data_IF_362431493938
#
_entry.id   IF_362431493938
#
_cell.length_a   1.000
_cell.length_b   1.000
_cell.length_c   1.000
_cell.angle_alpha   90.00
_cell.angle_beta   90.00
_cell.angle_gamma   90.00
#
_symmetry.space_group_name_H-M   'P 1'
#
loop_
_entity.id
_entity.type
_entity.pdbx_description
1 polymer ?
#
# COMPACT_ATOMS: atom_id res chain seq x y z
N UNK A 1 -5.76 23.07 -33.12
CA UNK A 1 -5.29 22.14 -32.89
C UNK A 1 -4.52 21.86 -32.03
N UNK A 2 -4.64 20.52 -30.90
CA UNK A 2 -3.75 20.38 -29.86
C UNK A 2 -2.19 19.96 -30.27
N UNK A 3 -1.21 20.42 -29.59
CA UNK A 3 0.20 19.37 -30.43
C UNK A 3 0.22 18.28 -29.96
N UNK A 4 0.78 17.60 -31.10
CA UNK A 4 0.63 16.01 -30.93
C UNK A 4 1.27 15.62 -29.69
N UNK A 5 2.69 16.04 -29.80
CA UNK A 5 3.58 15.88 -28.37
C UNK A 5 3.06 16.24 -26.71
N UNK A 6 2.19 17.38 -26.78
CA UNK A 6 1.56 17.41 -25.46
C UNK A 6 0.34 16.03 -25.55
N UNK A 7 -0.39 15.52 -26.61
CA UNK A 7 -1.65 14.57 -26.15
C UNK A 7 -0.49 13.27 -26.25
N UNK A 8 0.68 13.47 -26.47
CA UNK A 8 1.20 12.00 -25.76
C UNK A 8 1.92 12.03 -24.51
N UNK A 9 2.04 13.00 -24.27
CA UNK A 9 2.88 13.37 -22.38
C UNK A 9 1.21 12.99 -21.68
N UNK A 10 0.58 13.71 -22.43
CA UNK A 10 -1.08 13.45 -21.57
C UNK A 10 -1.09 11.96 -21.01
N UNK A 11 -1.64 11.22 -22.64
CA UNK A 11 -1.85 10.14 -22.16
C UNK A 11 -0.81 8.96 -21.61
N UNK A 12 0.37 9.52 -21.32
CA UNK A 12 1.56 8.60 -20.72
C UNK A 12 1.30 8.58 -19.38
N UNK A 13 0.95 10.33 -18.78
CA UNK A 13 0.58 10.57 -17.57
C UNK A 13 -0.11 9.80 -17.13
N UNK A 14 -1.24 10.13 -17.57
CA UNK A 14 -2.92 9.21 -17.06
C UNK A 14 -2.42 7.57 -17.39
N UNK A 15 -1.78 7.45 -18.06
CA UNK A 15 -1.17 5.94 -17.99
C UNK A 15 -0.61 5.42 -16.69
N UNK A 16 0.28 6.48 -16.39
CA UNK A 16 1.12 6.30 -15.19
C UNK A 16 0.05 6.64 -13.64
N UNK A 17 -0.41 7.12 -13.79
CA UNK A 17 -1.66 7.38 -12.78
C UNK A 17 -2.42 6.33 -12.63
N UNK A 18 -3.22 5.98 -14.00
CA UNK A 18 -3.91 4.70 -13.49
C UNK A 18 -3.51 3.32 -12.71
N UNK A 19 -1.96 3.28 -13.13
CA UNK A 19 -1.54 2.26 -12.71
C UNK A 19 -1.25 2.27 -11.48
N UNK A 20 -0.78 3.43 -10.47
CA UNK A 20 -0.57 3.93 -9.28
C UNK A 20 -1.84 3.99 -8.55
N UNK A 21 -2.95 4.07 -8.78
CA UNK A 21 -4.42 3.90 -8.47
C UNK A 21 -4.64 2.63 -8.28
N UNK A 22 -4.21 1.56 -8.97
CA UNK A 22 -4.69 0.10 -9.15
C UNK A 22 -4.08 -0.73 -8.08
N UNK A 23 -2.24 -0.59 -8.40
CA UNK A 23 -1.74 -0.89 -6.94
C UNK A 23 -2.04 -0.43 -5.89
N UNK A 24 -2.43 1.67 -5.13
CA UNK A 24 -2.65 1.99 -4.28
C UNK A 24 -3.99 1.06 -3.59
N UNK A 25 -4.72 0.28 -4.52
CA UNK A 25 -6.02 -0.26 -4.66
C UNK A 25 -5.45 -1.76 -3.79
N UNK A 26 -4.48 -2.32 -4.28
CA UNK A 26 -4.13 -3.48 -4.20
C UNK A 26 -3.89 -3.39 -2.56
N UNK A 27 -2.57 -2.65 -2.11
CA UNK A 27 -1.97 -2.13 -0.93
C UNK A 27 -3.37 -1.80 -0.12
N UNK A 28 -3.74 -1.05 -0.19
CA UNK A 28 -5.36 -0.91 0.67
C UNK A 28 -5.66 -2.43 1.51
N UNK A 29 -6.06 -2.98 0.67
CA UNK A 29 -6.86 -4.30 0.69
C UNK A 29 -6.01 -5.31 1.72
N UNK A 30 -4.46 -5.30 1.61
CA UNK A 30 -3.43 -5.95 1.94
C UNK A 30 -3.29 -5.68 3.58
N UNK A 31 -3.19 -4.36 3.25
CA UNK A 31 -2.97 -3.82 5.09
C UNK A 31 -4.18 -3.79 5.87
N UNK A 32 -5.35 -3.90 5.23
CA UNK A 32 -6.66 -3.83 6.02
C UNK A 32 -6.66 -5.55 6.15
N UNK A 33 -6.77 -6.75 5.48
CA UNK A 33 -5.92 -7.92 5.68
C UNK A 33 -5.41 -8.44 6.90
N UNK A 34 -3.73 -7.75 6.76
CA UNK A 34 -2.83 -8.28 7.57
C UNK A 34 -3.24 -7.25 9.33
N UNK A 35 -3.94 -6.29 8.76
CA UNK A 35 -4.34 -5.32 10.19
C UNK A 35 -5.08 -6.11 10.98
N UNK A 36 -6.66 -7.09 10.21
CA UNK A 36 -7.08 -8.07 10.84
C UNK A 36 -6.57 -8.93 11.54
N UNK A 37 -5.61 -9.88 10.47
CA UNK A 37 -4.51 -10.31 11.25
C UNK A 37 -3.42 -10.59 12.25
N UNK A 38 -3.11 -9.32 12.36
CA UNK A 38 -2.05 -8.55 13.90
C UNK A 38 -3.49 -8.61 14.79
N UNK A 39 -4.60 -7.77 14.73
CA UNK A 39 -5.19 -7.58 16.08
C UNK A 39 -5.68 -9.29 16.47
N UNK A 40 -6.02 -10.02 15.78
CA UNK A 40 -6.49 -11.75 16.53
C UNK A 40 -4.94 -12.63 16.76
N UNK A 41 -4.09 -11.91 16.18
CA UNK A 41 -2.26 -12.75 16.70
C UNK A 41 -2.19 -12.15 18.27
N UNK A 42 -2.73 -10.64 18.59
CA UNK A 42 -2.39 -9.90 19.62
C UNK A 42 -3.30 -10.30 20.47
N UNK A 43 -4.82 -10.61 19.87
CA UNK A 43 -6.13 -10.94 20.81
C UNK A 43 -5.84 -12.56 21.16
N UNK A 44 -5.16 -13.08 20.79
CA UNK A 44 -5.12 -14.81 21.00
C UNK A 44 -3.57 -15.10 21.76
N UNK A 45 -2.77 -13.91 21.87
CA UNK A 45 -1.32 -14.09 22.47
C UNK A 45 -1.37 -14.37 24.42
N UNK A 46 -1.16 -15.26 23.93
CA UNK A 46 -1.20 -16.16 25.85
C UNK A 46 -0.16 -16.45 26.18
N UNK A 47 1.40 -16.83 25.44
CA UNK A 47 2.71 -16.54 26.04
C UNK A 47 3.73 -15.56 25.34
N UNK A 48 4.74 -15.69 25.85
CA UNK A 48 5.52 -14.79 25.56
C UNK A 48 6.15 -14.97 23.75
N UNK A 49 6.31 -16.31 23.37
CA UNK A 49 6.28 -16.45 22.39
C UNK A 49 5.66 -16.35 20.77
N UNK A 50 4.49 -15.92 21.29
CA UNK A 50 2.96 -15.59 20.62
C UNK A 50 2.86 -14.27 20.34
N UNK A 51 3.21 -13.66 21.89
CA UNK A 51 4.05 -12.16 21.57
C UNK A 51 5.12 -11.39 21.05
N UNK A 52 5.92 -12.37 20.33
CA UNK A 52 6.71 -12.48 20.00
C UNK A 52 6.44 -12.21 18.35
N UNK A 53 5.46 -12.90 17.88
CA UNK A 53 5.18 -13.17 17.02
C UNK A 53 4.46 -12.44 15.96
N UNK A 54 3.89 -11.76 17.00
CA UNK A 54 2.40 -10.74 16.91
C UNK A 54 3.17 -9.12 16.99
N UNK A 55 4.30 -9.41 17.30
CA UNK A 55 5.53 -7.56 17.21
C UNK A 55 5.97 -7.65 15.85
N UNK A 56 6.45 -9.01 15.58
CA UNK A 56 7.11 -9.14 14.04
C UNK A 56 5.80 -9.59 13.24
N UNK A 57 4.47 -9.12 13.21
CA UNK A 57 3.61 -9.55 12.42
C UNK A 57 2.84 -7.71 12.04
N UNK A 58 3.41 -7.07 13.61
CA UNK A 58 2.94 -5.99 13.17
C UNK A 58 4.19 -5.03 12.28
N UNK A 59 5.17 -5.13 12.51
CA UNK A 59 6.46 -4.57 11.99
C UNK A 59 6.17 -4.83 10.43
N UNK A 60 5.89 -6.22 10.15
CA UNK A 60 5.23 -6.28 8.10
C UNK A 60 4.06 -5.39 8.16
N UNK A 61 3.47 -5.42 9.12
CA UNK A 61 2.05 -4.60 8.96
C UNK A 61 2.52 -3.18 8.75
N UNK A 62 3.68 -2.47 9.01
CA UNK A 62 4.40 -0.97 9.54
C UNK A 62 5.04 -0.85 7.91
N UNK A 63 6.38 -1.95 7.53
CA UNK A 63 6.13 -2.17 6.37
C UNK A 63 5.26 -1.78 4.87
N UNK A 64 4.24 -2.26 5.31
CA UNK A 64 2.97 -2.29 4.15
C UNK A 64 2.89 -1.46 3.97
N UNK A 65 1.97 -0.58 4.67
CA UNK A 65 1.58 0.67 5.09
C UNK A 65 2.23 1.64 4.52
N UNK A 66 3.56 1.53 5.11
CA UNK A 66 4.95 2.43 4.27
C UNK A 66 5.08 2.49 2.89
N UNK A 67 4.57 1.46 2.32
CA UNK A 67 5.19 1.43 1.08
C UNK A 67 3.55 1.36 0.39
N UNK A 68 2.77 1.59 0.85
CA UNK A 68 1.27 2.11 0.61
C UNK A 68 1.23 3.45 0.52
N UNK A 69 2.17 3.84 1.48
CA UNK A 69 2.02 5.86 1.44
C UNK A 69 3.03 6.50 0.61
N UNK A 70 4.03 5.79 0.00
CA UNK A 70 4.97 5.85 -1.27
C UNK A 70 4.12 6.14 -2.25
N UNK A 71 3.37 4.84 -2.55
CA UNK A 71 2.62 5.10 -3.67
C UNK A 71 1.49 5.73 -4.07
N UNK A 72 0.92 6.30 -2.95
CA UNK A 72 0.17 7.46 -2.73
C UNK A 72 0.95 8.74 -3.30
N UNK A 73 2.14 9.17 -2.67
CA UNK A 73 2.94 10.18 -2.54
C UNK A 73 3.34 10.43 -4.28
N UNK A 74 4.16 9.06 -4.64
CA UNK A 74 3.56 9.16 -6.04
C UNK A 74 2.90 9.03 -7.05
N UNK A 75 1.80 8.85 -6.86
CA UNK A 75 0.38 9.46 -7.01
C UNK A 75 0.14 11.16 -7.37
N UNK A 76 0.75 11.87 -6.25
CA UNK A 76 0.42 12.81 -6.39
C UNK A 76 1.30 13.98 -6.95
N UNK A 77 2.56 13.22 -7.21
CA UNK A 77 3.63 13.99 -8.00
C UNK A 77 3.58 13.84 -9.34
N UNK A 78 2.58 12.53 -9.84
CA UNK A 78 2.81 12.16 -11.57
C UNK A 78 1.80 12.94 -12.75
#
# INVERSE_FOLDING_TARGET
>A
MADPAVLKQIKIKTGVVKRLVKEHHSYVKEVEKETQKVKQLKEAASNDEEEYVAKKAEQVLQELIDAQEQIRLAGEIA
#
